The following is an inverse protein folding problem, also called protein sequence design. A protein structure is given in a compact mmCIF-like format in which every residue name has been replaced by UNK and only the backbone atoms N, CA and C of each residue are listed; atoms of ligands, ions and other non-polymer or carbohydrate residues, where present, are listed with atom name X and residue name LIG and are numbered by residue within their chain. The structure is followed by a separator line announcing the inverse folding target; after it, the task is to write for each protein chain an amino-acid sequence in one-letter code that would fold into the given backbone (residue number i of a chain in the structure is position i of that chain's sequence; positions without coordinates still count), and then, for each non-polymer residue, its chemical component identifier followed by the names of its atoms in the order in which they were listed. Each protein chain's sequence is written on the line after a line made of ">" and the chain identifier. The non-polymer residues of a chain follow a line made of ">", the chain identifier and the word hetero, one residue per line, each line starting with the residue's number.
data_IF_717556016472
#
_entry.id   IF_717556016472
#
_cell.length_a   1.000
_cell.length_b   1.000
_cell.length_c   1.000
_cell.angle_alpha   90.00
_cell.angle_beta   90.00
_cell.angle_gamma   90.00
#
_symmetry.space_group_name_H-M   'P 1'
#
loop_
_entity.id
_entity.type
_entity.pdbx_description
1 polymer ?
#
# COMPACT_ATOMS: atom_id res chain seq x y z
N UNK A 1 -30.02 4.06 -15.68
CA UNK A 1 -29.76 4.61 -14.21
C UNK A 1 -28.41 4.04 -13.58
N UNK A 2 -27.52 5.06 -13.29
CA UNK A 2 -26.25 4.85 -13.46
C UNK A 2 -26.49 4.59 -11.46
N UNK A 3 -26.30 3.24 -10.77
CA UNK A 3 -26.20 3.40 -9.24
C UNK A 3 -25.40 4.19 -8.86
N UNK A 4 -25.78 5.40 -8.02
CA UNK A 4 -24.58 6.00 -7.39
C UNK A 4 -23.71 4.62 -6.44
N UNK A 5 -22.68 4.31 -6.72
CA UNK A 5 -22.23 2.95 -6.16
C UNK A 5 -21.19 4.37 -4.96
N UNK A 6 -21.59 4.02 -3.95
CA UNK A 6 -20.93 4.80 -2.98
C UNK A 6 -20.08 3.42 -1.38
N UNK A 7 -19.02 3.76 -2.30
CA UNK A 7 -17.46 2.61 -1.96
C UNK A 7 -17.81 2.84 -0.57
N UNK A 8 -17.73 1.76 0.20
CA UNK A 8 -17.37 1.70 1.68
C UNK A 8 -16.33 2.70 2.01
N UNK A 9 -16.46 2.95 2.92
CA UNK A 9 -15.51 3.59 3.98
C UNK A 9 -15.44 2.89 5.07
N UNK A 10 -13.79 2.49 5.24
CA UNK A 10 -13.63 2.06 6.25
C UNK A 10 -12.87 2.53 7.69
N UNK A 11 -12.25 1.85 8.63
CA UNK A 11 -11.54 3.27 9.68
C UNK A 11 -10.20 3.08 8.85
N UNK A 12 -9.37 3.73 9.47
CA UNK A 12 -7.85 4.00 8.74
C UNK A 12 -6.98 2.61 9.36
N UNK A 13 -7.62 1.96 10.40
CA UNK A 13 -6.40 1.11 11.34
C UNK A 13 -7.16 -0.40 11.05
N UNK A 14 -6.67 -1.20 10.97
CA UNK A 14 -7.26 -2.79 10.59
C UNK A 14 -7.34 -2.90 12.22
N UNK A 15 -6.76 -2.63 13.40
CA UNK A 15 -7.30 -2.87 14.59
C UNK A 15 -8.45 -2.20 15.66
N UNK A 16 -9.24 -0.98 14.44
CA UNK A 16 -10.08 -0.60 14.55
C UNK A 16 -11.20 -1.16 14.03
N UNK A 17 -10.94 -2.26 13.14
CA UNK A 17 -12.27 -2.40 12.11
C UNK A 17 -12.90 -4.02 13.02
N UNK A 18 -14.17 -4.53 12.51
CA UNK A 18 -14.87 -5.22 13.20
C UNK A 18 -14.21 -6.62 12.02
N UNK A 19 -14.30 -7.65 12.20
CA UNK A 19 -13.78 -8.87 11.61
C UNK A 19 -15.16 -8.73 9.68
N UNK A 20 -15.77 -8.26 10.26
CA UNK A 20 -16.93 -8.36 8.96
C UNK A 20 -16.04 -7.23 7.69
N UNK A 21 -15.64 -5.96 8.58
CA UNK A 21 -15.09 -5.19 7.67
C UNK A 21 -13.53 -5.46 7.52
N UNK A 22 -12.71 -5.75 8.08
CA UNK A 22 -11.65 -6.64 7.55
C UNK A 22 -11.63 -7.62 6.33
N UNK A 23 -12.81 -8.68 6.83
CA UNK A 23 -12.81 -9.30 5.71
C UNK A 23 -12.88 -8.90 4.10
N UNK A 24 -14.04 -7.79 4.17
CA UNK A 24 -14.03 -7.22 3.34
C UNK A 24 -13.19 -6.34 2.17
N UNK A 25 -12.61 -5.24 3.44
CA UNK A 25 -11.33 -5.11 2.95
C UNK A 25 -10.44 -6.42 2.17
N UNK A 26 -9.92 -6.75 2.94
CA UNK A 26 -8.96 -8.13 1.99
C UNK A 26 -10.11 -8.29 0.73
N UNK A 27 -10.85 -9.16 0.58
CA UNK A 27 -11.83 -9.03 -0.92
C UNK A 27 -11.24 -7.65 -1.64
N UNK A 28 -11.11 -6.55 -1.30
CA UNK A 28 -11.04 -5.06 -1.64
C UNK A 28 -9.85 -5.47 -2.38
N UNK A 29 -8.90 -6.05 -1.50
CA UNK A 29 -6.74 -6.08 -2.07
C UNK A 29 -6.87 -7.01 -2.68
N UNK A 30 -7.83 -8.13 -3.08
CA UNK A 30 -7.32 -9.22 -3.35
C UNK A 30 -7.72 -8.63 -5.30
N UNK A 31 -7.04 -9.29 -6.00
CA UNK A 31 -7.76 -9.58 -7.63
C UNK A 31 -9.02 -9.54 -7.95
N UNK A 32 -9.23 -10.74 -6.90
CA UNK A 32 -10.53 -11.53 -7.80
C UNK A 32 -11.92 -10.96 -7.19
N UNK A 33 -11.66 -9.65 -6.52
CA UNK A 33 -13.04 -9.23 -6.10
C UNK A 33 -13.78 -8.76 -7.13
N UNK A 34 -13.22 -8.18 -8.27
CA UNK A 34 -13.85 -7.81 -9.55
C UNK A 34 -14.33 -8.86 -10.49
N UNK A 35 -15.37 -9.13 -10.53
CA UNK A 35 -16.32 -10.09 -11.66
C UNK A 35 -17.33 -9.18 -11.56
N UNK A 36 -17.51 -7.98 -11.48
CA UNK A 36 -18.54 -7.22 -11.79
C UNK A 36 -17.82 -6.01 -12.49
N UNK A 37 -18.26 -5.32 -13.24
CA UNK A 37 -17.95 -4.27 -14.11
C UNK A 37 -17.65 -3.22 -13.80
N UNK A 38 -16.73 -2.85 -12.69
CA UNK A 38 -16.08 -1.51 -11.72
C UNK A 38 -14.61 -1.98 -12.86
N UNK A 39 -14.09 -1.73 -13.49
CA UNK A 39 -12.97 -1.65 -14.26
C UNK A 39 -12.27 -0.50 -13.46
N UNK A 40 -11.81 -0.69 -12.48
CA UNK A 40 -10.75 0.69 -11.26
C UNK A 40 -9.95 -0.57 -10.07
N UNK A 41 -8.78 -1.46 -10.74
CA UNK A 41 -8.23 -2.57 -9.78
C UNK A 41 -6.58 -2.10 -10.67
N UNK A 42 -5.72 -2.27 -9.74
CA UNK A 42 -4.77 -2.43 -9.65
C UNK A 42 -4.72 -4.09 -10.40
N UNK A 43 -4.45 -4.86 -11.85
CA UNK A 43 -4.17 -5.99 -12.25
C UNK A 43 -3.96 -6.93 -11.51
N UNK A 44 -3.31 -6.86 -10.32
CA UNK A 44 -2.28 -7.69 -9.75
C UNK A 44 -3.03 -7.30 -8.39
N UNK A 45 -4.06 -6.60 -7.44
CA UNK A 45 -4.36 -6.54 -6.48
C UNK A 45 -3.22 -6.00 -5.75
N UNK A 46 -3.38 -5.57 -4.15
CA UNK A 46 -2.54 -5.65 -2.95
C UNK A 46 -1.95 -6.76 -2.20
N UNK A 47 -2.95 -7.86 -2.22
CA UNK A 47 -2.65 -8.82 -1.15
C UNK A 47 -1.84 -9.99 -2.55
N UNK A 48 -1.31 -10.56 -1.37
CA UNK A 48 -0.84 -12.22 -2.48
C UNK A 48 -1.60 -13.07 -2.44
N UNK A 49 -1.60 -13.78 -3.41
CA UNK A 49 -2.68 -15.50 -3.30
C UNK A 49 -2.85 -15.90 -1.72
N UNK A 50 -3.78 -15.77 -1.15
CA UNK A 50 -4.14 -16.74 -0.06
C UNK A 50 -3.31 -15.87 1.44
N UNK A 51 -2.61 -14.85 1.11
CA UNK A 51 -2.63 -13.98 2.15
C UNK A 51 -3.60 -13.43 3.17
N UNK A 52 -3.59 -13.10 4.25
CA UNK A 52 -4.50 -12.52 5.31
C UNK A 52 -3.69 -11.27 5.54
N UNK A 53 -4.64 -10.09 5.56
CA UNK A 53 -4.37 -8.53 5.86
C UNK A 53 -4.22 -8.49 7.30
N UNK A 54 -4.28 -9.08 8.60
CA UNK A 54 -4.11 -8.93 9.48
C UNK A 54 -2.76 -9.90 9.92
N UNK A 55 -2.79 -10.83 9.15
CA UNK A 55 -0.72 -11.23 9.22
C UNK A 55 0.22 -10.72 8.88
N UNK A 56 0.22 -9.99 7.46
CA UNK A 56 0.85 -9.00 6.79
C UNK A 56 1.17 -7.71 7.61
N UNK A 57 -0.07 -7.19 8.33
CA UNK A 57 -0.04 -6.04 8.94
C UNK A 57 0.86 -6.58 9.92
N UNK A 58 0.96 -7.21 10.62
CA UNK A 58 1.35 -8.22 11.88
C UNK A 58 2.68 -8.53 11.63
N UNK A 59 3.03 -9.00 10.33
CA UNK A 59 4.17 -9.24 9.88
C UNK A 59 5.53 -8.12 10.22
N UNK A 60 4.53 -7.08 9.67
CA UNK A 60 5.15 -5.74 9.35
C UNK A 60 5.83 -5.12 10.05
N UNK A 61 4.74 -5.24 11.10
CA UNK A 61 4.48 -4.16 12.50
C UNK A 61 5.50 -4.76 13.58
N UNK A 62 6.10 -5.82 13.38
CA UNK A 62 7.16 -6.72 14.37
C UNK A 62 8.41 -6.61 13.68
N UNK A 63 8.40 -6.36 12.11
CA UNK A 63 9.84 -6.10 11.72
C UNK A 63 10.24 -4.37 11.63
N UNK A 64 9.02 -3.34 11.59
CA UNK A 64 9.23 -2.26 12.05
C UNK A 64 9.86 -1.86 13.76
N UNK A 65 9.31 -3.07 14.53
CA UNK A 65 10.16 -2.81 15.95
C UNK A 65 11.51 -3.20 15.88
N UNK A 66 11.21 -4.46 15.36
CA UNK A 66 13.20 -5.42 14.87
C UNK A 66 13.91 -4.08 14.74
N UNK A 67 13.65 -3.36 13.68
CA UNK A 67 13.95 -2.16 13.03
C UNK A 67 14.42 -1.12 13.59
N UNK A 68 13.34 -0.73 14.78
CA UNK A 68 12.97 0.56 15.18
C UNK A 68 13.29 1.62 14.24
N UNK A 69 12.11 1.16 13.47
CA UNK A 69 11.51 1.97 12.24
C UNK A 69 10.21 2.24 12.82
N UNK A 70 9.29 3.06 11.83
CA UNK A 70 7.98 4.14 11.95
C UNK A 70 7.47 4.20 11.10
N UNK A 71 5.74 3.75 10.81
CA UNK A 71 5.27 3.95 9.74
C UNK A 71 4.73 5.05 9.19
N UNK A 72 5.21 6.28 10.19
CA UNK A 72 5.39 7.99 9.79
C UNK A 72 6.48 7.96 9.41
N UNK A 73 7.37 7.85 9.69
CA UNK A 73 8.79 8.11 9.90
C UNK A 73 9.21 7.63 8.08
N UNK A 74 8.69 6.32 7.68
CA UNK A 74 9.17 5.57 6.37
C UNK A 74 7.88 6.64 5.15
N UNK A 75 6.27 6.79 5.73
CA UNK A 75 5.63 7.12 4.76
C UNK A 75 6.20 8.98 4.57
N UNK A 76 7.13 9.22 5.82
CA UNK A 76 7.82 10.76 5.26
C UNK A 76 8.88 11.30 4.50
N UNK A 77 9.58 9.79 4.58
CA UNK A 77 10.86 9.94 3.54
C UNK A 77 10.19 9.28 2.35
N UNK A 78 9.29 7.95 1.94
CA UNK A 78 8.82 8.02 0.80
C UNK A 78 8.30 9.66 -0.34
N UNK A 79 6.99 10.20 0.77
CA UNK A 79 6.83 11.33 0.43
C UNK A 79 7.69 12.38 -0.26
N UNK A 80 9.03 12.38 0.06
CA UNK A 80 9.89 12.92 -0.40
C UNK A 80 10.60 12.59 -1.75
N UNK A 81 10.03 11.62 -2.31
CA UNK A 81 10.53 10.98 -3.72
C UNK A 81 9.92 12.25 -4.59
N UNK A 82 10.28 11.68 -5.84
CA UNK A 82 10.63 12.12 -7.24
C UNK A 82 9.36 11.52 -8.33
N UNK A 83 8.66 12.29 -8.85
CA UNK A 83 7.43 11.24 -10.28
C UNK A 83 8.59 10.95 -11.26
N UNK A 84 8.68 9.42 -11.88
CA UNK A 84 9.37 9.25 -12.76
C UNK A 84 7.94 9.18 -14.32
N UNK A 85 7.22 10.27 -13.60
CA UNK A 85 5.81 9.88 -14.65
C UNK A 85 5.13 9.44 -14.99
N UNK A 86 3.91 9.08 -15.42
CA UNK A 86 3.10 7.95 -14.93
C UNK A 86 3.11 7.08 -16.19
N UNK A 87 2.19 5.63 -15.43
CA UNK A 87 2.34 4.48 -15.93
C UNK A 87 1.02 4.40 -17.23
N UNK A 88 0.97 3.56 -18.02
CA UNK A 88 0.04 3.43 -18.84
C UNK A 88 -1.49 2.93 -18.44
N UNK A 89 -1.00 2.55 -16.94
CA UNK A 89 -2.03 1.63 -15.97
C UNK A 89 -3.02 2.39 -15.45
N UNK A 90 -4.32 1.54 -14.92
CA UNK A 90 -5.49 2.53 -14.43
C UNK A 90 -4.73 3.06 -13.17
N UNK A 91 -5.46 4.27 -12.68
CA UNK A 91 -5.51 5.36 -11.91
C UNK A 91 -5.90 4.04 -10.40
N UNK A 92 -4.67 4.08 -9.61
CA UNK A 92 -4.72 3.41 -8.52
C UNK A 92 -5.63 4.33 -6.84
N UNK A 93 -6.79 3.65 -6.84
CA UNK A 93 -7.58 4.27 -5.53
C UNK A 93 -7.31 3.60 -4.46
N UNK A 94 -7.30 4.63 -3.39
CA UNK A 94 -7.04 3.47 -2.07
C UNK A 94 -8.45 2.96 -1.41
N UNK A 95 -7.58 1.38 -1.26
CA UNK A 95 -8.33 -0.08 -1.04
C UNK A 95 -9.60 0.76 0.11
N UNK A 96 -9.00 1.38 1.28
CA UNK A 96 -9.61 2.11 2.44
C UNK A 96 -11.25 3.01 1.82
N UNK A 97 -10.89 3.60 0.64
CA UNK A 97 -12.13 4.27 0.31
C UNK A 97 -12.54 6.01 1.44
N UNK A 98 -11.20 6.23 1.30
CA UNK A 98 -11.04 7.46 2.67
C UNK A 98 -10.94 8.78 0.78
N UNK A 99 -11.27 8.40 -0.23
CA UNK A 99 -10.85 9.38 -0.95
C UNK A 99 -9.78 10.05 -1.23
N UNK A 100 -8.30 9.45 -1.02
CA UNK A 100 -7.11 9.88 -1.01
C UNK A 100 -7.33 9.69 -2.31
N UNK A 101 -6.30 10.99 -3.47
CA UNK A 101 -6.24 10.85 -4.72
C UNK A 101 -5.50 9.78 -5.52
N UNK A 102 -6.17 9.44 -6.12
CA UNK A 102 -5.94 7.91 -7.43
C UNK A 102 -4.91 8.68 -8.50
N UNK A 103 -4.12 8.24 -8.58
CA UNK A 103 -2.84 8.35 -9.52
C UNK A 103 -2.16 7.18 -10.13
N UNK A 104 -1.47 6.96 -11.32
CA UNK A 104 -0.95 5.95 -11.76
C UNK A 104 0.51 6.53 -12.06
N UNK A 105 1.16 7.43 -10.92
CA UNK A 105 2.70 7.71 -11.18
C UNK A 105 3.23 6.34 -10.46
N UNK A 106 4.77 5.80 -11.19
CA UNK A 106 5.71 5.53 -10.38
C UNK A 106 6.57 7.07 -9.61
N UNK A 107 6.70 6.70 -8.14
CA UNK A 107 7.69 7.15 -7.42
C UNK A 107 8.88 6.86 -7.29
N UNK A 108 10.19 7.61 -7.54
CA UNK A 108 11.51 7.69 -6.93
C UNK A 108 12.20 7.89 -5.83
N UNK A 109 12.64 6.65 -4.69
CA UNK A 109 13.47 7.28 -3.62
C UNK A 109 14.67 7.29 -3.92
N UNK A 110 15.56 7.99 -3.77
CA UNK A 110 16.98 7.07 -3.92
C UNK A 110 17.82 8.11 -2.37
N UNK A 111 18.33 7.27 -1.61
CA UNK A 111 18.78 7.26 -0.36
C UNK A 111 20.67 8.30 -0.79
N UNK A 112 20.29 9.81 -0.49
CA UNK A 112 21.94 9.84 -0.43
C UNK A 112 23.15 9.47 -0.29
N UNK A 113 22.68 8.99 1.11
CA UNK A 113 24.05 7.98 1.83
C UNK A 113 24.59 6.87 1.26
N UNK A 114 23.25 6.07 0.82
CA UNK A 114 23.59 4.69 -0.17
C UNK A 114 23.93 4.73 -1.34
N UNK A 115 22.93 5.54 -1.64
CA UNK A 115 22.83 5.75 -3.25
C UNK A 115 21.90 4.54 -3.85
N UNK A 116 21.75 3.96 -2.72
CA UNK A 116 20.17 2.95 -3.44
C UNK A 116 19.08 3.48 -3.60
N UNK A 117 18.28 3.18 -4.90
CA UNK A 117 16.79 3.78 -4.68
C UNK A 117 15.89 2.68 -4.50
N UNK A 118 14.03 2.92 -4.17
CA UNK A 118 13.42 1.95 -4.42
C UNK A 118 12.32 2.97 -5.34
N UNK A 119 11.67 2.03 -5.86
CA UNK A 119 10.09 2.39 -7.04
C UNK A 119 9.11 2.09 -6.84
N UNK A 120 8.09 2.88 -6.18
CA UNK A 120 6.75 2.86 -5.89
C UNK A 120 5.71 3.40 -6.64
N UNK A 121 4.36 2.86 -6.39
CA UNK A 121 3.31 3.70 -6.13
C UNK A 121 3.17 5.13 -6.08
N UNK A 122 2.42 5.90 -6.39
CA UNK A 122 2.28 7.42 -5.44
C UNK A 122 1.20 7.35 -4.16
N UNK A 123 0.43 5.96 -4.32
CA UNK A 123 -0.49 6.04 -3.55
C UNK A 123 0.65 5.38 -2.32
N UNK A 124 1.78 4.76 -2.61
CA UNK A 124 2.25 3.68 -1.33
C UNK A 124 2.66 4.61 0.00
N UNK A 125 2.91 5.76 -0.15
CA UNK A 125 3.31 6.56 1.34
C UNK A 125 1.93 6.93 2.24
N UNK A 126 0.96 6.71 1.40
CA UNK A 126 -0.40 6.93 2.39
C UNK A 126 -0.97 6.01 3.06
N UNK A 127 -0.82 4.52 1.96
CA UNK A 127 -0.93 3.29 2.76
C UNK A 127 -0.34 2.30 3.93
N UNK A 128 1.02 3.11 3.53
CA UNK A 128 2.14 3.24 4.97
C UNK A 128 1.92 4.03 6.01
N UNK A 129 1.08 5.46 6.02
CA UNK A 129 1.46 6.16 6.98
C UNK A 129 0.17 6.10 7.48
N UNK A 130 -0.87 6.19 6.91
CA UNK A 130 -2.59 6.38 7.06
C UNK A 130 -3.14 4.54 7.31
N UNK A 131 -2.49 3.52 6.99
CA UNK A 131 -3.09 2.86 7.13
C UNK A 131 -2.33 1.42 7.48
N UNK A 132 -0.90 1.61 7.94
CA UNK A 132 -0.03 0.90 8.01
C UNK A 132 0.37 -0.23 7.25
N UNK A 133 0.32 -0.11 6.03
CA UNK A 133 0.05 -1.34 5.36
C UNK A 133 1.15 -1.46 4.12
N UNK A 134 1.99 -2.40 3.95
CA UNK A 134 2.94 -2.53 3.12
C UNK A 134 2.65 -3.53 2.05
N UNK A 135 1.34 -3.61 1.27
CA UNK A 135 1.11 -4.04 1.01
C UNK A 135 1.81 -6.12 1.00
N UNK A 136 1.26 -7.04 0.27
CA UNK A 136 1.12 -8.35 0.37
C UNK A 136 2.31 -8.63 -0.08
N UNK A 137 2.32 -9.90 -0.34
CA UNK A 137 3.29 -10.65 -1.68
C UNK A 137 3.20 -10.62 -2.63
N UNK A 138 3.19 -9.10 -3.28
CA UNK A 138 3.22 -8.82 -4.75
C UNK A 138 4.20 -8.12 -5.37
N UNK A 139 4.43 -8.35 -6.76
CA UNK A 139 5.63 -7.78 -7.54
C UNK A 139 6.14 -6.24 -7.36
N UNK A 140 5.47 -5.75 -6.57
CA UNK A 140 5.64 -4.24 -6.24
C UNK A 140 5.63 -4.00 -4.90
N UNK A 141 5.55 -5.01 -4.16
CA UNK A 141 5.67 -4.69 -2.31
C UNK A 141 6.51 -4.31 -2.30
N UNK A 142 7.08 -2.97 -1.60
CA UNK A 142 7.77 -2.40 -0.77
C UNK A 142 7.79 -2.49 0.78
N UNK A 143 8.77 -3.81 1.68
CA UNK A 143 8.56 -4.14 2.99
C UNK A 143 9.57 -3.14 3.51
N UNK A 144 9.27 -2.87 4.99
CA UNK A 144 10.24 -2.55 5.80
C UNK A 144 11.65 -2.70 5.79
N UNK A 145 11.74 -4.09 5.68
CA UNK A 145 13.22 -4.63 5.47
C UNK A 145 14.13 -3.79 4.26
N UNK A 146 13.19 -4.07 3.25
CA UNK A 146 13.47 -3.44 1.52
C UNK A 146 13.84 -1.52 1.77
N UNK A 147 12.75 -0.87 2.56
CA UNK A 147 13.09 0.49 2.95
C UNK A 147 14.63 0.82 3.92
N UNK A 148 14.91 -0.49 4.88
CA UNK A 148 15.88 -0.24 5.89
C UNK A 148 17.03 -0.87 5.09
N UNK A 149 16.93 -1.22 3.94
CA UNK A 149 18.44 -1.44 2.94
C UNK A 149 18.50 -0.22 2.32
N UNK A 150 17.51 0.25 2.06
CA UNK A 150 18.17 1.46 0.95
C UNK A 150 18.87 2.38 1.55
N UNK A 151 17.52 2.79 3.02
CA UNK A 151 18.43 3.70 4.41
C UNK A 151 20.05 3.27 4.66
N UNK A 152 20.30 2.39 4.69
CA UNK A 152 21.47 1.50 5.25
C UNK A 152 21.57 1.21 6.46
N UNK A 153 20.18 0.90 6.76
CA UNK A 153 20.20 0.06 8.50
C UNK A 153 20.16 -1.08 8.68
N UNK A 154 20.06 -2.10 7.32
CA UNK A 154 20.58 -3.29 7.59
C UNK A 154 21.26 -3.33 6.04
N UNK A 155 22.18 -4.75 5.84
CA UNK A 155 22.76 -4.85 4.76
C UNK A 155 22.12 -5.86 3.67
#
# INVERSE_FOLDING_TARGET
>A
MTANYQVKRFPNLVEQMSNEDIRELENRLRKDYVKVDFEMGSSNGFLGCGESLVEVIERDKKTLLELGLTYKGIATTLGMGISLGKTRGFNQSCPWGDNYPSDNSMMVYKDPKTGLSMVYSFLMPHLIGTHHFFEGDTPYRIGPRDFARVIGKIK
#
